data_IF_191254839135
#
_entry.id   IF_191254839135
#
_cell.length_a   1.000
_cell.length_b   1.000
_cell.length_c   1.000
_cell.angle_alpha   90.00
_cell.angle_beta   90.00
_cell.angle_gamma   90.00
#
_symmetry.space_group_name_H-M   'P 1'
#
loop_
_entity.id
_entity.type
_entity.pdbx_description
1 polymer ?
#
# COMPACT_ATOMS: atom_id res chain seq x y z
N UNK A 1 66.40 -30.58 -50.42
CA UNK A 1 65.92 -29.42 -51.16
C UNK A 1 66.30 -27.76 -50.23
N UNK A 2 66.71 -27.10 -51.17
CA UNK A 2 67.09 -25.74 -50.75
C UNK A 2 67.43 -24.99 -49.54
N UNK A 3 68.71 -24.33 -49.98
CA UNK A 3 69.15 -23.38 -48.48
C UNK A 3 68.82 -22.09 -48.38
N UNK A 4 68.88 -21.24 -47.12
CA UNK A 4 69.50 -20.45 -47.31
C UNK A 4 69.18 -18.81 -45.88
N UNK A 5 70.09 -18.97 -45.39
CA UNK A 5 70.35 -17.74 -44.72
C UNK A 5 69.88 -16.41 -44.66
N UNK A 6 69.88 -15.75 -43.57
CA UNK A 6 70.30 -14.19 -43.06
C UNK A 6 69.72 -12.99 -43.68
N UNK A 7 68.83 -12.17 -42.55
CA UNK A 7 69.19 -10.84 -42.53
C UNK A 7 68.31 -10.44 -41.10
N UNK A 8 69.22 -9.46 -40.28
CA UNK A 8 68.54 -8.68 -39.23
C UNK A 8 68.57 -7.42 -40.05
N UNK A 9 67.74 -6.50 -39.38
CA UNK A 9 68.02 -5.08 -39.03
C UNK A 9 67.37 -4.76 -38.41
N UNK A 10 67.69 -3.56 -37.37
CA UNK A 10 67.20 -2.63 -36.51
C UNK A 10 66.21 -1.60 -36.79
N UNK A 11 65.70 -1.03 -35.58
CA UNK A 11 65.07 0.48 -35.73
C UNK A 11 62.90 -0.20 -36.02
N UNK A 12 62.18 0.40 -35.29
CA UNK A 12 61.72 1.85 -34.83
C UNK A 12 61.08 1.34 -33.65
N UNK A 13 61.78 2.20 -32.37
CA UNK A 13 60.43 2.45 -31.25
C UNK A 13 59.60 3.64 -31.55
N UNK A 14 58.20 3.15 -31.84
CA UNK A 14 57.54 4.23 -32.32
C UNK A 14 56.84 4.44 -30.83
N UNK A 15 56.75 5.57 -30.15
CA UNK A 15 56.07 5.69 -28.70
C UNK A 15 54.54 5.94 -29.55
N UNK A 16 54.00 5.13 -28.90
CA UNK A 16 52.08 5.51 -28.87
C UNK A 16 51.96 5.77 -27.68
N UNK A 17 51.61 7.29 -27.63
CA UNK A 17 51.04 7.85 -26.40
C UNK A 17 49.38 7.26 -26.32
N UNK A 18 49.20 7.07 -25.27
CA UNK A 18 47.52 6.81 -25.38
C UNK A 18 46.88 8.33 -24.99
N UNK A 19 46.60 8.77 -26.06
CA UNK A 19 45.31 9.87 -25.92
C UNK A 19 44.14 9.26 -24.88
N UNK A 20 44.33 9.87 -23.88
CA UNK A 20 43.49 10.29 -22.74
C UNK A 20 41.99 10.30 -23.34
N UNK A 21 41.01 9.27 -24.19
CA UNK A 21 39.99 9.46 -24.79
C UNK A 21 39.14 10.29 -23.33
N UNK A 22 38.61 11.26 -22.76
CA UNK A 22 37.75 11.76 -21.97
C UNK A 22 36.65 11.00 -22.39
N UNK A 23 36.06 9.87 -21.73
CA UNK A 23 35.34 8.51 -21.46
C UNK A 23 34.89 8.83 -20.36
N UNK A 24 34.40 9.33 -19.51
CA UNK A 24 33.70 9.46 -18.27
C UNK A 24 32.62 10.79 -18.16
N UNK A 25 31.93 11.36 -18.99
CA UNK A 25 31.05 12.18 -18.87
C UNK A 25 29.68 11.50 -18.79
N UNK A 26 29.86 10.91 -20.50
CA UNK A 26 28.25 11.14 -21.38
C UNK A 26 27.77 9.53 -20.86
N UNK A 27 28.40 8.51 -20.13
CA UNK A 27 27.69 7.57 -19.40
C UNK A 27 27.13 7.69 -17.92
N UNK A 28 27.55 8.75 -17.18
CA UNK A 28 26.80 9.42 -15.88
C UNK A 28 25.78 9.72 -15.80
N UNK A 29 25.65 10.75 -17.22
CA UNK A 29 24.39 11.83 -17.61
C UNK A 29 23.43 10.81 -18.08
N UNK A 30 23.84 9.88 -18.71
CA UNK A 30 22.68 8.82 -19.63
C UNK A 30 22.19 7.82 -18.62
N UNK A 31 22.80 7.84 -17.52
CA UNK A 31 22.49 6.48 -16.29
C UNK A 31 21.91 6.99 -15.43
N UNK A 32 21.73 8.88 -15.38
CA UNK A 32 21.12 9.29 -14.22
C UNK A 32 19.63 9.83 -15.07
N UNK A 33 19.86 10.30 -16.36
CA UNK A 33 18.33 10.15 -17.27
C UNK A 33 17.66 9.09 -17.00
N UNK A 34 18.02 7.90 -17.41
CA UNK A 34 17.40 6.77 -17.23
C UNK A 34 17.02 6.21 -15.69
N UNK A 35 17.62 6.68 -14.53
CA UNK A 35 17.25 6.62 -13.59
C UNK A 35 15.73 7.22 -12.95
N UNK A 36 16.06 8.97 -13.51
CA UNK A 36 15.08 9.47 -13.42
C UNK A 36 13.72 9.51 -13.76
N UNK A 37 13.89 8.89 -14.93
CA UNK A 37 12.71 8.42 -16.34
C UNK A 37 12.10 6.71 -15.55
N UNK A 38 13.09 6.64 -15.21
CA UNK A 38 12.38 4.93 -14.43
C UNK A 38 11.76 5.28 -13.26
N UNK A 39 12.13 6.13 -12.03
CA UNK A 39 11.54 6.68 -11.39
C UNK A 39 10.26 7.30 -11.48
N UNK A 40 10.19 8.21 -12.31
CA UNK A 40 8.91 9.17 -12.90
C UNK A 40 7.91 8.19 -13.39
N UNK A 41 8.29 6.82 -13.98
CA UNK A 41 7.33 5.59 -14.31
C UNK A 41 6.79 4.98 -13.02
N UNK A 42 7.63 4.49 -12.10
CA UNK A 42 7.49 4.05 -10.89
C UNK A 42 6.83 4.69 -9.78
N UNK A 43 6.33 6.08 -9.94
CA UNK A 43 5.86 7.24 -9.43
C UNK A 43 4.44 6.75 -9.44
N UNK A 44 3.87 6.58 -11.09
CA UNK A 44 2.64 6.55 -11.74
C UNK A 44 1.90 5.45 -10.70
N UNK A 45 0.21 6.04 -10.83
CA UNK A 45 -0.64 4.97 -10.10
C UNK A 45 -0.84 5.25 -8.75
N UNK A 46 -1.75 4.28 -8.04
CA UNK A 46 -2.53 5.11 -6.93
C UNK A 46 -1.27 4.69 -5.58
N UNK A 47 -0.95 5.40 -4.35
CA UNK A 47 -0.49 5.14 -3.32
C UNK A 47 -1.81 5.36 -1.97
N UNK A 48 -1.19 4.54 -1.16
CA UNK A 48 -2.87 4.72 0.15
C UNK A 48 -1.84 5.30 1.09
N UNK A 49 -2.55 6.28 1.80
CA UNK A 49 -2.24 6.68 3.33
C UNK A 49 -2.28 5.65 4.36
N UNK A 50 -1.53 5.42 4.92
CA UNK A 50 -1.02 4.36 6.49
C UNK A 50 -2.02 4.81 6.76
N UNK A 51 -2.65 6.56 7.56
CA UNK A 51 -3.49 6.98 8.58
C UNK A 51 -4.92 6.97 8.26
N UNK A 52 -5.39 6.68 6.55
CA UNK A 52 -6.74 6.72 6.25
C UNK A 52 -7.46 7.52 5.62
N UNK A 53 -6.60 8.71 5.41
CA UNK A 53 -6.91 9.82 4.69
C UNK A 53 -7.28 9.86 3.52
N UNK A 54 -6.91 8.43 2.30
CA UNK A 54 -7.34 8.22 1.31
C UNK A 54 -5.96 7.99 0.84
N UNK A 55 -6.14 8.04 -0.65
CA UNK A 55 -5.79 7.71 -1.84
C UNK A 55 -5.15 8.57 -2.56
N UNK A 56 -3.41 9.00 -2.56
CA UNK A 56 -3.07 10.07 -3.48
C UNK A 56 -2.92 8.81 -5.16
N UNK A 57 -3.03 9.78 -6.53
CA UNK A 57 -3.35 8.85 -7.04
C UNK A 57 -2.09 9.74 -8.54
N UNK A 58 -0.85 9.24 -8.96
CA UNK A 58 -0.29 10.22 -9.76
C UNK A 58 -0.73 9.31 -10.79
N UNK A 59 -0.85 10.25 -12.42
CA UNK A 59 -0.84 10.63 -13.34
C UNK A 59 -0.53 11.31 -14.43
N UNK A 60 0.41 11.18 -14.96
CA UNK A 60 1.44 11.91 -16.16
C UNK A 60 1.23 13.76 -15.83
N UNK A 61 2.34 13.91 -14.28
CA UNK A 61 2.79 14.61 -14.02
C UNK A 61 1.64 15.71 -13.21
N UNK A 62 1.04 15.17 -12.85
CA UNK A 62 -0.25 15.27 -11.65
C UNK A 62 -0.70 14.37 -10.85
N UNK A 63 -1.31 15.06 -9.62
CA UNK A 63 -1.65 14.12 -8.80
C UNK A 63 -2.79 14.60 -8.12
N UNK A 64 -3.79 13.79 -7.48
CA UNK A 64 -4.95 14.07 -6.74
C UNK A 64 -5.29 13.36 -5.52
N UNK A 65 -5.86 13.77 -4.57
CA UNK A 65 -5.71 13.05 -3.19
C UNK A 65 -7.39 12.52 -3.19
N UNK A 66 -7.87 11.38 -3.26
CA UNK A 66 -9.23 11.23 -3.09
C UNK A 66 -9.45 9.92 -1.94
N UNK A 67 -10.87 9.44 -1.77
CA UNK A 67 -11.14 8.67 -0.74
C UNK A 67 -11.30 7.08 -1.60
N UNK A 68 -11.33 7.33 -2.90
CA UNK A 68 -11.67 6.20 -3.75
C UNK A 68 -10.40 5.83 -4.91
N UNK A 69 -9.75 7.03 -4.82
CA UNK A 69 -8.30 6.91 -5.67
C UNK A 69 -8.84 7.57 -7.35
N UNK A 70 -10.37 7.88 -7.34
CA UNK A 70 -10.78 8.24 -8.56
C UNK A 70 -10.21 9.66 -8.58
N UNK A 71 -10.47 9.97 -10.27
CA UNK A 71 -9.85 11.83 -10.00
C UNK A 71 -10.55 12.80 -9.20
N UNK A 72 -9.86 13.08 -8.10
CA UNK A 72 -10.46 14.58 -7.98
C UNK A 72 -9.79 16.02 -8.16
N UNK A 73 -10.38 16.64 -9.21
CA UNK A 73 -10.11 18.10 -9.45
C UNK A 73 -10.07 18.87 -8.53
N UNK A 74 -10.64 19.02 -7.45
CA UNK A 74 -10.77 19.77 -5.89
C UNK A 74 -9.41 19.79 -5.54
N UNK A 75 -8.80 18.56 -5.18
CA UNK A 75 -7.96 17.73 -4.45
C UNK A 75 -6.31 17.68 -5.38
N UNK A 76 -6.40 18.76 -6.41
CA UNK A 76 -4.83 18.37 -7.31
C UNK A 76 -3.76 18.68 -7.36
N UNK A 77 -2.59 18.51 -7.11
CA UNK A 77 -1.30 18.64 -7.64
C UNK A 77 -0.40 18.66 -8.78
N UNK A 78 0.23 19.73 -9.16
CA UNK A 78 1.52 19.02 -10.09
C UNK A 78 2.34 18.50 -9.24
N UNK A 79 3.20 17.81 -9.65
CA UNK A 79 4.01 16.96 -9.64
C UNK A 79 5.55 17.04 -10.98
N UNK A 80 6.62 17.37 -9.70
CA UNK A 80 7.89 17.13 -9.88
C UNK A 80 8.76 16.27 -9.21
N UNK A 81 9.37 15.19 -10.11
CA UNK A 81 10.12 14.44 -9.28
C UNK A 81 11.91 14.84 -9.75
N UNK A 82 12.99 15.42 -8.96
CA UNK A 82 13.72 15.76 -9.31
C UNK A 82 14.72 14.14 -9.73
N UNK A 83 15.82 14.60 -10.53
CA UNK A 83 17.10 13.41 -10.70
C UNK A 83 17.65 12.99 -9.22
N UNK A 84 17.69 13.75 -7.91
CA UNK A 84 17.49 13.59 -7.18
C UNK A 84 17.03 12.42 -6.14
N UNK A 85 15.67 12.27 -6.50
CA UNK A 85 14.72 11.68 -6.03
C UNK A 85 13.81 12.43 -4.88
N UNK A 86 13.75 13.86 -5.04
CA UNK A 86 12.83 14.66 -4.10
C UNK A 86 11.61 14.70 -5.43
N UNK A 87 10.61 14.25 -4.60
CA UNK A 87 9.00 14.67 -4.94
C UNK A 87 8.23 15.80 -4.36
N UNK A 88 7.77 16.66 -5.17
CA UNK A 88 7.43 17.94 -5.07
C UNK A 88 6.02 18.00 -5.64
N UNK A 89 5.15 18.24 -4.80
CA UNK A 89 4.03 18.05 -5.38
C UNK A 89 3.20 19.80 -4.45
N UNK A 90 3.26 20.09 -5.83
CA UNK A 90 2.63 21.38 -5.80
C UNK A 90 0.82 22.00 -6.12
N UNK A 91 -0.02 22.57 -5.45
CA UNK A 91 -0.82 22.99 -5.11
C UNK A 91 -1.95 23.22 -6.66
N UNK A 92 -2.70 22.68 -7.18
CA UNK A 92 -2.58 23.07 -8.95
C UNK A 92 -3.49 24.51 -8.18
N UNK A 93 -3.93 25.69 -9.62
CA UNK A 93 -4.18 26.66 -9.29
C UNK A 93 -5.81 26.47 -9.65
N UNK A 94 -6.79 26.82 -8.72
CA UNK A 94 -8.08 26.56 -8.08
C UNK A 94 -8.34 26.04 -7.52
N UNK A 95 -6.91 24.55 -6.84
CA UNK A 95 -7.46 23.33 -6.17
C UNK A 95 -7.55 23.95 -4.55
N UNK A 96 -8.70 23.03 -4.07
CA UNK A 96 -9.03 22.98 -2.63
C UNK A 96 -7.74 22.55 -1.54
N UNK A 97 -6.72 21.64 -2.04
CA UNK A 97 -5.45 21.50 -1.31
C UNK A 97 -4.57 22.46 -0.72
N UNK A 98 -4.19 21.75 0.55
CA UNK A 98 -3.01 23.01 1.24
C UNK A 98 -2.55 23.99 0.30
N UNK A 99 -2.51 25.55 0.33
CA UNK A 99 -2.16 26.25 -0.27
C UNK A 99 -0.30 26.20 0.01
N UNK A 100 0.22 25.10 0.48
CA UNK A 100 1.92 25.06 0.65
C UNK A 100 2.30 23.75 -0.34
N UNK A 101 3.33 23.73 -1.19
CA UNK A 101 4.18 22.73 -1.81
C UNK A 101 4.55 22.14 -0.97
N UNK A 102 4.54 20.85 -1.03
CA UNK A 102 4.85 19.49 -0.07
C UNK A 102 6.29 18.90 -0.84
N UNK A 103 7.30 18.66 -0.62
CA UNK A 103 8.82 18.62 -0.22
C UNK A 103 9.08 17.42 0.37
N UNK A 104 9.33 16.33 -0.59
CA UNK A 104 9.51 14.31 0.36
C UNK A 104 10.42 14.04 -0.21
N UNK A 105 11.06 13.06 -0.21
CA UNK A 105 11.63 11.82 -0.58
C UNK A 105 11.08 10.50 -0.77
N UNK A 106 11.24 9.82 -1.90
CA UNK A 106 10.84 8.62 -2.28
C UNK A 106 11.85 7.97 -1.92
N UNK A 107 11.21 6.37 -0.79
CA UNK A 107 11.83 5.61 -0.81
C UNK A 107 11.43 4.52 -1.83
N UNK A 108 12.45 4.35 -2.92
CA UNK A 108 11.87 3.61 -3.82
C UNK A 108 12.31 2.14 -3.16
N UNK A 109 13.20 1.62 -2.29
CA UNK A 109 13.31 0.09 -1.62
C UNK A 109 11.83 0.08 -1.28
N UNK A 110 11.27 0.55 -0.23
CA UNK A 110 10.60 0.41 0.39
C UNK A 110 8.66 1.06 -0.42
N UNK A 111 9.18 1.12 -1.77
CA UNK A 111 7.96 1.77 -2.15
C UNK A 111 7.18 2.78 -1.14
N UNK A 112 7.73 3.66 -0.51
CA UNK A 112 7.04 4.67 0.24
C UNK A 112 7.46 5.69 0.55
N UNK A 113 6.53 6.51 0.41
CA UNK A 113 7.02 8.32 1.31
C UNK A 113 5.92 8.83 2.46
N UNK A 114 6.46 9.98 3.10
CA UNK A 114 5.50 10.87 4.34
C UNK A 114 6.41 12.19 4.05
N UNK A 115 5.70 12.57 4.29
CA UNK A 115 5.23 14.33 4.71
C UNK A 115 4.73 14.36 6.03
N UNK A 116 4.89 16.24 6.30
CA UNK A 116 4.02 16.95 7.34
C UNK A 116 4.40 15.90 8.61
N UNK A 117 5.76 15.84 8.99
CA UNK A 117 6.43 14.95 9.62
C UNK A 117 6.29 13.80 10.09
N UNK A 118 5.97 12.93 8.97
CA UNK A 118 5.44 11.85 9.17
C UNK A 118 3.76 11.65 9.72
N UNK A 119 2.68 12.96 9.36
CA UNK A 119 1.76 12.64 9.69
C UNK A 119 1.11 11.72 8.35
N UNK A 120 1.73 12.14 7.35
CA UNK A 120 1.43 11.39 6.21
C UNK A 120 2.08 10.30 5.97
N UNK A 121 1.71 9.35 5.72
CA UNK A 121 2.55 8.18 5.55
C UNK A 121 1.82 7.19 4.19
N UNK A 122 2.44 7.52 2.62
CA UNK A 122 1.94 6.51 2.02
C UNK A 122 2.88 5.45 1.29
N UNK A 123 2.17 4.58 0.91
CA UNK A 123 2.69 3.14 0.48
C UNK A 123 1.89 2.44 -1.03
N UNK A 124 3.02 2.23 -1.66
CA UNK A 124 2.22 1.14 -2.57
C UNK A 124 1.09 0.14 -2.16
N UNK A 125 -0.10 0.22 -2.15
CA UNK A 125 -1.38 -0.47 -1.80
C UNK A 125 -1.14 -2.07 -2.27
N UNK A 126 -1.16 -2.75 -1.89
CA UNK A 126 -0.78 -4.40 -2.57
C UNK A 126 -2.37 -4.36 -3.96
N UNK A 127 -2.46 -5.42 -4.76
CA UNK A 127 -3.56 -5.74 -5.21
C UNK A 127 -4.07 -6.90 -5.13
N UNK A 128 -5.60 -6.77 -4.87
CA UNK A 128 -6.53 -8.38 -4.01
C UNK A 128 -7.04 -8.11 -5.47
N UNK A 129 -7.60 -9.60 -5.65
CA UNK A 129 -8.94 -9.96 -6.93
C UNK A 129 -9.63 -10.32 -5.74
N UNK A 130 -10.70 -10.41 -6.33
CA UNK A 130 -12.01 -10.79 -6.06
C UNK A 130 -11.93 -12.22 -5.54
N UNK A 131 -11.36 -13.34 -6.42
CA UNK A 131 -11.49 -14.15 -6.18
C UNK A 131 -10.29 -14.82 -5.27
N UNK A 132 -9.46 -14.14 -4.91
CA UNK A 132 -8.42 -13.87 -3.47
C UNK A 132 -8.76 -14.21 -2.34
N UNK A 133 -9.59 -13.14 -2.42
CA UNK A 133 -10.53 -12.34 -1.46
C UNK A 133 -11.66 -13.92 -1.01
N UNK A 134 -12.52 -14.06 -2.18
CA UNK A 134 -13.46 -14.89 -1.49
C UNK A 134 -12.68 -16.28 -0.98
N UNK A 135 -13.88 -16.69 -0.27
CA UNK A 135 -13.27 -17.73 1.28
C UNK A 135 -13.54 -17.28 2.76
N UNK A 136 -13.01 -18.27 3.76
CA UNK A 136 -13.10 -17.01 4.87
C UNK A 136 -11.92 -16.70 5.65
N UNK A 137 -11.74 -16.01 6.35
CA UNK A 137 -10.90 -14.96 6.92
C UNK A 137 -11.17 -14.72 8.70
N UNK A 138 -9.82 -14.52 8.96
CA UNK A 138 -10.37 -14.23 10.41
C UNK A 138 -9.09 -12.90 10.92
N UNK A 139 -9.68 -12.51 12.25
CA UNK A 139 -8.79 -11.74 12.96
C UNK A 139 -8.97 -11.47 14.58
N UNK A 140 -7.89 -11.58 14.95
CA UNK A 140 -8.25 -12.01 16.51
C UNK A 140 -7.10 -10.58 17.01
N UNK A 141 -7.87 -9.67 17.80
CA UNK A 141 -7.44 -8.56 18.40
C UNK A 141 -7.81 -8.33 20.15
N UNK A 142 -6.73 -7.83 20.88
CA UNK A 142 -6.97 -7.00 22.05
C UNK A 142 -7.00 -5.54 22.16
N UNK A 143 -8.30 -5.13 22.83
CA UNK A 143 -8.18 -3.93 23.03
C UNK A 143 -8.62 -3.67 24.48
N UNK A 144 -8.45 -3.10 25.30
CA UNK A 144 -8.88 -2.22 26.51
C UNK A 144 -9.50 -3.61 27.85
N UNK A 145 -8.40 -4.54 27.69
CA UNK A 145 -8.80 -5.76 28.52
C UNK A 145 -9.83 -6.72 27.92
N UNK A 146 -10.30 -6.86 26.31
CA UNK A 146 -11.41 -7.34 26.25
C UNK A 146 -10.84 -8.10 24.84
N UNK A 147 -10.89 -9.14 24.30
CA UNK A 147 -10.19 -10.21 23.44
C UNK A 147 -11.45 -10.06 22.33
N UNK A 148 -11.69 -9.40 20.96
CA UNK A 148 -12.02 -9.24 20.22
C UNK A 148 -11.85 -10.12 18.62
N UNK A 149 -12.91 -11.28 18.84
CA UNK A 149 -12.64 -12.17 17.75
C UNK A 149 -13.34 -11.97 16.17
N UNK A 150 -13.01 -11.95 15.44
CA UNK A 150 -13.68 -11.35 13.50
C UNK A 150 -13.39 -12.92 12.99
N UNK A 151 -14.64 -13.21 12.43
CA UNK A 151 -14.17 -13.98 11.03
C UNK A 151 -15.55 -13.43 10.33
N UNK A 152 -14.86 -13.66 8.84
CA UNK A 152 -15.34 -12.73 7.14
C UNK A 152 -15.52 -14.12 6.47
N UNK A 153 -16.90 -14.60 5.96
CA UNK A 153 -17.13 -15.71 4.83
C UNK A 153 -17.01 -14.24 3.62
N UNK A 154 -16.20 -14.20 2.80
CA UNK A 154 -16.72 -13.40 1.56
C UNK A 154 -17.04 -14.23 0.16
N UNK A 155 -18.49 -13.83 -0.31
CA UNK A 155 -19.05 -14.45 -0.62
C UNK A 155 -19.32 -13.78 -2.08
N UNK A 156 -19.68 -14.70 -3.49
CA UNK A 156 -20.54 -14.43 -4.72
C UNK A 156 -19.27 -13.49 -5.17
N UNK A 157 -17.87 -14.09 -5.45
CA UNK A 157 -16.72 -13.34 -5.43
C UNK A 157 -16.39 -11.36 -5.43
N UNK A 158 -16.58 -11.87 -3.67
CA UNK A 158 -16.37 -10.70 -2.91
C UNK A 158 -17.03 -9.51 -3.39
N UNK A 159 -18.12 -10.21 -3.34
CA UNK A 159 -19.43 -8.43 -3.12
C UNK A 159 -20.36 -8.73 -1.85
N UNK A 160 -20.02 -9.45 -1.20
CA UNK A 160 -21.18 -9.56 0.02
C UNK A 160 -20.16 -10.50 0.80
N UNK A 161 -20.00 -10.13 2.12
CA UNK A 161 -19.40 -11.09 3.28
C UNK A 161 -20.74 -10.97 4.48
N UNK A 162 -20.37 -12.34 5.22
CA UNK A 162 -20.91 -12.31 6.38
C UNK A 162 -19.89 -11.94 6.99
N UNK A 163 -20.45 -11.54 8.63
CA UNK A 163 -18.78 -10.62 9.66
C UNK A 163 -19.99 -11.11 10.64
N UNK A 164 -19.14 -12.03 11.39
CA UNK A 164 -18.91 -12.79 12.75
C UNK A 164 -18.28 -12.27 13.89
N UNK A 165 -18.52 -11.63 14.78
CA UNK A 165 -17.76 -11.22 15.95
C UNK A 165 -18.05 -11.99 17.28
N UNK A 166 -16.95 -11.60 17.69
CA UNK A 166 -16.77 -12.24 19.44
C UNK A 166 -16.03 -11.09 20.09
N UNK A 167 -16.82 -10.47 21.57
CA UNK A 167 -16.00 -9.78 22.51
C UNK A 167 -16.30 -10.51 23.78
N UNK A 168 -14.76 -11.02 24.01
CA UNK A 168 -14.76 -11.69 25.26
C UNK A 168 -14.30 -10.60 26.30
N UNK A 169 -14.55 -10.13 27.37
CA UNK A 169 -14.38 -9.66 28.34
C UNK A 169 -13.54 -10.73 29.87
N UNK A 170 -12.44 -11.05 29.95
CA UNK A 170 -11.90 -11.90 30.63
C UNK A 170 -11.81 -11.44 32.18
N UNK A 171 -11.79 -10.24 32.45
CA UNK A 171 -11.81 -10.21 33.81
C UNK A 171 -13.53 -9.79 34.25
N UNK A 172 -14.33 -9.87 33.38
CA UNK A 172 -16.16 -10.04 34.15
C UNK A 172 -16.21 -11.69 33.88
N UNK A 173 -15.51 -12.43 33.06
CA UNK A 173 -15.88 -14.13 32.84
C UNK A 173 -17.24 -13.69 31.93
N UNK A 174 -17.19 -12.48 30.52
CA UNK A 174 -18.60 -12.60 29.96
C UNK A 174 -18.05 -12.35 28.09
N UNK A 175 -19.24 -12.75 27.74
CA UNK A 175 -18.66 -12.48 26.45
C UNK A 175 -19.99 -11.81 25.60
N UNK A 176 -19.79 -11.28 24.32
CA UNK A 176 -20.68 -10.75 23.22
C UNK A 176 -20.54 -11.69 22.02
N UNK A 177 -21.42 -11.80 21.49
CA UNK A 177 -21.56 -12.08 20.31
C UNK A 177 -22.20 -11.71 19.27
N UNK A 178 -22.12 -11.20 17.82
CA UNK A 178 -23.10 -10.76 16.71
C UNK A 178 -22.91 -12.29 15.65
N UNK A 179 -23.66 -11.94 14.42
CA UNK A 179 -23.42 -12.20 13.05
C UNK A 179 -24.24 -10.86 12.31
N UNK A 180 -23.34 -9.62 11.34
CA UNK A 180 -24.09 -9.05 10.53
C UNK A 180 -23.59 -10.52 9.17
N UNK A 181 -25.35 -10.12 8.66
CA UNK A 181 -25.16 -11.31 6.84
C UNK A 181 -25.66 -10.63 5.88
N UNK A 182 -25.30 -10.79 4.70
CA UNK A 182 -24.99 -10.34 3.16
C UNK A 182 -24.62 -8.86 3.07
N UNK A 183 -23.68 -8.21 4.34
CA UNK A 183 -23.24 -7.13 3.65
C UNK A 183 -22.60 -6.73 2.29
N UNK A 184 -23.05 -5.79 2.11
CA UNK A 184 -22.54 -5.51 0.60
C UNK A 184 -21.43 -5.09 0.56
N UNK A 185 -20.31 -5.52 -0.71
CA UNK A 185 -18.88 -5.00 -0.39
C UNK A 185 -18.71 -4.41 -2.09
N UNK A 186 -18.18 -3.62 -1.94
CA UNK A 186 -16.95 -3.21 -3.89
C UNK A 186 -15.52 -3.40 -3.15
N UNK A 187 -15.05 -3.95 -4.02
CA UNK A 187 -13.99 -3.87 -4.32
C UNK A 187 -13.66 -3.06 -5.60
N UNK A 188 -12.50 -1.93 -4.70
CA UNK A 188 -12.36 -1.37 -6.60
C UNK A 188 -10.98 -1.01 -6.34
N UNK A 189 -10.50 -1.21 -7.78
CA UNK A 189 -8.57 -0.92 -7.48
C UNK A 189 -7.76 -2.20 -6.93
N UNK A 190 -8.40 -3.20 -6.81
CA UNK A 190 -8.06 -4.28 -5.66
C UNK A 190 -7.44 -4.26 -4.24
N UNK A 191 -7.48 -2.45 -3.95
CA UNK A 191 -7.43 -2.55 -2.28
C UNK A 191 -8.38 -1.40 -1.80
N UNK A 192 -9.04 -0.87 -2.46
CA UNK A 192 -10.34 -0.10 -1.79
C UNK A 192 -11.82 -1.13 -1.62
N UNK A 193 -11.96 -0.60 -0.62
CA UNK A 193 -13.34 -1.32 -0.09
C UNK A 193 -14.31 -0.05 0.59
N UNK A 194 -15.76 -0.76 0.13
CA UNK A 194 -16.85 0.00 0.22
C UNK A 194 -17.80 -0.69 0.27
N UNK A 195 -18.77 -0.51 1.13
CA UNK A 195 -20.19 -1.05 1.41
C UNK A 195 -21.29 -0.26 0.45
N UNK A 196 -21.52 -0.54 -0.35
CA UNK A 196 -22.38 0.00 -1.32
C UNK A 196 -23.72 0.36 -0.71
N UNK A 197 -23.90 0.02 -0.22
CA UNK A 197 -25.42 -0.36 1.16
C UNK A 197 -26.37 0.63 1.88
N UNK A 198 -24.36 1.05 2.36
CA UNK A 198 -24.86 1.85 3.59
C UNK A 198 -25.03 3.02 3.33
N UNK A 199 -25.76 3.49 4.42
CA UNK A 199 -25.72 5.13 4.43
C UNK A 199 -24.79 5.68 4.69
N UNK A 200 -23.51 5.17 5.52
CA UNK A 200 -22.52 5.61 5.75
C UNK A 200 -21.43 5.76 4.71
N UNK A 201 -20.77 6.13 4.59
CA UNK A 201 -19.41 6.82 3.55
C UNK A 201 -17.93 5.62 4.36
N UNK A 202 -18.47 4.45 4.28
CA UNK A 202 -17.21 3.88 5.35
C UNK A 202 -16.46 3.19 3.54
N UNK A 203 -15.38 3.57 4.06
CA UNK A 203 -14.58 3.48 3.38
C UNK A 203 -13.08 3.00 4.05
N UNK A 204 -12.25 1.44 3.60
CA UNK A 204 -11.06 0.95 4.29
C UNK A 204 -10.30 0.91 3.05
N UNK A 205 -9.06 0.30 3.09
CA UNK A 205 -7.88 0.41 2.09
C UNK A 205 -7.08 -1.00 2.38
N UNK A 206 -6.98 -1.78 1.87
CA UNK A 206 -6.03 -2.64 1.92
C UNK A 206 -4.76 -1.80 2.17
N UNK A 207 -3.30 -2.07 2.84
CA UNK A 207 -2.47 -1.29 2.63
C UNK A 207 -0.72 -2.08 2.52
N UNK A 208 -1.26 -3.56 2.57
CA UNK A 208 -0.10 -4.98 2.66
C UNK A 208 -0.71 -6.16 2.57
N UNK A 209 -0.06 -7.17 1.68
CA UNK A 209 -0.30 -8.23 1.84
C UNK A 209 0.57 -9.32 2.03
N UNK A 210 1.18 -9.80 2.89
CA UNK A 210 2.17 -10.62 3.44
C UNK A 210 1.53 -12.28 3.39
N UNK A 211 1.47 -12.85 2.05
CA UNK A 211 0.63 -14.36 1.60
C UNK A 211 -0.82 -14.35 2.13
N UNK A 212 -0.98 -14.90 3.23
CA UNK A 212 -2.20 -14.85 3.43
C UNK A 212 -3.16 -14.56 4.38
N UNK A 213 -2.19 -13.35 4.45
CA UNK A 213 -2.65 -11.89 5.85
C UNK A 213 -2.99 -10.74 4.75
N UNK A 214 -3.82 -10.09 4.90
CA UNK A 214 -4.51 -8.68 3.88
C UNK A 214 -4.07 -7.49 5.53
N UNK A 215 -3.78 -6.72 5.53
CA UNK A 215 -3.48 -5.22 6.30
C UNK A 215 -4.05 -4.49 6.16
N UNK A 216 -5.21 -3.59 6.61
CA UNK A 216 -5.97 -2.92 6.42
C UNK A 216 -6.03 -1.56 6.98
N UNK A 217 -6.38 -0.43 7.06
CA UNK A 217 -6.53 0.99 7.90
C UNK A 217 -7.78 1.58 6.87
N UNK A 218 -8.66 2.07 7.94
CA UNK A 218 -9.90 2.91 7.88
C UNK A 218 -9.89 4.09 7.74
N UNK A 219 -10.71 4.93 7.38
CA UNK A 219 -10.65 6.78 7.06
C UNK A 219 -10.66 7.15 8.74
N UNK A 220 -10.69 6.65 9.63
CA UNK A 220 -10.02 7.32 10.63
C UNK A 220 -8.71 6.59 11.13
N UNK A 221 -8.00 6.27 10.33
CA UNK A 221 -7.01 5.37 10.81
C UNK A 221 -6.38 4.34 11.58
N UNK A 222 -7.69 3.78 11.75
CA UNK A 222 -7.97 2.46 12.50
C UNK A 222 -7.69 1.55 11.89
N UNK A 223 -6.41 0.24 11.97
CA UNK A 223 -5.57 -0.88 11.84
C UNK A 223 -6.26 -2.30 12.25
N UNK A 224 -5.98 -2.99 11.36
CA UNK A 224 -6.39 -4.57 11.69
C UNK A 224 -5.97 -5.38 10.52
N UNK A 225 -5.69 -6.14 10.76
CA UNK A 225 -5.17 -7.70 9.67
C UNK A 225 -6.38 -8.97 9.43
N UNK A 226 -6.57 -9.39 8.21
CA UNK A 226 -7.60 -10.55 8.20
C UNK A 226 -6.29 -11.68 7.42
N UNK A 227 -6.45 -12.95 8.26
CA UNK A 227 -5.72 -13.80 7.89
C UNK A 227 -6.46 -14.99 7.08
N UNK A 228 -6.10 -15.60 6.00
CA UNK A 228 -7.17 -16.04 5.33
C UNK A 228 -7.26 -18.06 6.29
N UNK A 229 -8.22 -18.81 5.81
CA UNK A 229 -8.10 -20.00 6.48
C UNK A 229 -9.43 -20.97 6.34
N UNK A 230 -9.34 -22.10 6.23
CA UNK A 230 -10.08 -23.05 5.46
C UNK A 230 -11.23 -23.16 5.39
N UNK A 231 -11.48 -22.87 7.19
CA UNK A 231 -12.54 -22.96 7.38
C UNK A 231 -13.43 -21.75 8.04
N UNK A 232 -14.45 -21.06 8.23
CA UNK A 232 -15.52 -19.98 8.50
C UNK A 232 -14.93 -20.01 10.33
N UNK A 233 -13.75 -19.25 10.90
CA UNK A 233 -13.81 -19.61 12.34
C UNK A 233 -14.61 -18.67 13.49
N UNK A 234 -14.76 -19.90 13.91
CA UNK A 234 -16.09 -20.04 15.31
C UNK A 234 -14.72 -19.73 16.52
N UNK A 235 -15.26 -18.80 17.09
CA UNK A 235 -14.83 -18.67 18.39
C UNK A 235 -15.46 -19.57 19.56
N UNK A 236 -15.04 -20.53 20.02
CA UNK A 236 -15.37 -21.26 21.17
C UNK A 236 -15.04 -20.37 22.85
N UNK A 237 -16.21 -20.05 23.04
CA UNK A 237 -16.18 -18.88 24.36
C UNK A 237 -15.84 -20.20 25.56
N UNK A 238 -14.60 -20.05 26.27
CA UNK A 238 -14.51 -21.25 27.88
C UNK A 238 -15.40 -21.24 28.61
N UNK A 239 -15.19 -22.54 29.22
CA UNK A 239 -16.24 -22.90 29.91
C UNK A 239 -15.92 -21.38 31.24
N UNK A 240 -17.44 -21.59 31.90
CA UNK A 240 -17.35 -20.48 32.80
C UNK A 240 -17.85 -18.88 32.67
N UNK A 241 -17.60 -18.92 31.98
CA UNK A 241 -17.81 -17.06 30.92
C UNK A 241 -19.70 -17.44 30.41
N UNK A 242 -20.14 -16.29 30.89
CA UNK A 242 -21.46 -16.26 30.49
C UNK A 242 -22.01 -15.27 29.10
N UNK A 243 -23.15 -15.09 28.45
CA UNK A 243 -23.28 -14.06 27.78
C UNK A 243 -23.69 -12.64 28.13
N UNK A 244 -23.31 -11.90 27.98
CA UNK A 244 -23.52 -10.35 28.38
C UNK A 244 -25.32 -10.35 28.97
N UNK A 245 -25.94 -10.53 27.45
CA UNK A 245 -27.39 -10.00 27.30
C UNK A 245 -27.80 -11.27 28.53
N UNK A 246 -27.29 -11.99 29.29
CA UNK A 246 -28.04 -13.08 30.40
C UNK A 246 -27.89 -12.17 32.08
N UNK A 247 -26.88 -11.41 31.57
CA UNK A 247 -26.29 -10.36 32.98
C UNK A 247 -27.00 -9.21 33.15
N UNK A 248 -27.77 -8.86 32.06
CA UNK A 248 -28.57 -7.91 32.42
C UNK A 248 -30.07 -7.67 32.40
N UNK A 249 -30.56 -9.01 32.51
CA UNK A 249 -31.88 -9.91 32.57
C UNK A 249 -32.25 -9.99 33.94
N UNK A 250 -30.97 -10.49 35.16
CA UNK A 250 -31.09 -11.20 35.77
C UNK A 250 -30.93 -10.37 37.39
N UNK A 251 -31.61 -8.52 36.83
CA UNK A 251 -32.10 -7.79 38.41
C UNK A 251 -33.48 -7.46 38.35
#
# INVERSE_FOLDING_TARGET
MKKSVILVPSTLLMLIMPMMASVQADTSSQSATTISQNQQQNLQGQWVDTSGRGVLTFDNGKAYLSDTGEADPQNTYQVELSADGQLTLTPAEGSKASNRAIKTQVDWQKQSFSFNNGLYNFVRPPQITEQELDGFWHEEAELQGAKHIRAMEYKNNASSYDYHWWRVTPALGTFQKGVDRDVSLKLSHGFVFTDPSSSSNYVHYAIKKDGDTIQYVDRNGATWSETKTDSLYVYEVPKGYKEMKDWMTAR
#
